data_IF_950055103920
#
_entry.id   IF_950055103920
#
_cell.length_a   1.000
_cell.length_b   1.000
_cell.length_c   1.000
_cell.angle_alpha   90.00
_cell.angle_beta   90.00
_cell.angle_gamma   90.00
#
_symmetry.space_group_name_H-M   'P 1'
#
loop_
_entity.id
_entity.type
_entity.pdbx_description
1 polymer ?
#
# COMPACT_ATOMS: atom_id res chain seq x y z
N UNK A 1 -18.50 -13.36 -26.87
CA UNK A 1 -17.48 -12.39 -26.68
C UNK A 1 -16.44 -13.50 -27.53
N UNK A 2 -15.27 -12.81 -27.71
CA UNK A 2 -14.39 -13.16 -28.80
C UNK A 2 -13.54 -14.34 -27.87
N UNK A 3 -13.23 -15.34 -28.63
CA UNK A 3 -12.49 -16.37 -27.87
C UNK A 3 -10.91 -15.71 -27.91
N UNK A 4 -10.27 -14.74 -28.47
CA UNK A 4 -8.97 -14.35 -28.03
C UNK A 4 -9.13 -13.78 -26.68
N UNK A 5 -10.30 -13.11 -26.41
CA UNK A 5 -9.92 -11.74 -24.78
C UNK A 5 -10.20 -13.26 -24.13
N UNK A 6 -11.15 -14.23 -23.84
CA UNK A 6 -11.04 -14.96 -23.03
C UNK A 6 -9.89 -15.94 -22.25
N UNK A 7 -8.77 -15.89 -23.63
CA UNK A 7 -7.66 -17.04 -23.23
C UNK A 7 -6.76 -15.74 -22.72
N UNK A 8 -6.47 -14.28 -22.90
CA UNK A 8 -6.13 -13.38 -22.15
C UNK A 8 -6.74 -13.12 -20.89
N UNK A 9 -7.93 -12.84 -20.76
CA UNK A 9 -8.35 -12.86 -19.07
C UNK A 9 -7.53 -13.74 -18.24
N UNK A 10 -7.88 -15.41 -18.88
CA UNK A 10 -7.32 -16.47 -18.50
C UNK A 10 -6.50 -16.31 -17.41
N UNK A 11 -4.93 -15.61 -18.36
CA UNK A 11 -3.88 -15.47 -18.46
C UNK A 11 -3.64 -14.21 -17.42
N UNK A 12 -4.36 -12.96 -17.57
CA UNK A 12 -4.04 -12.26 -16.37
C UNK A 12 -4.51 -12.25 -15.10
N UNK A 13 -5.75 -13.25 -15.04
CA UNK A 13 -6.07 -13.82 -13.41
C UNK A 13 -5.44 -14.82 -13.25
N UNK A 14 -4.56 -16.36 -13.64
CA UNK A 14 -3.50 -16.76 -13.01
C UNK A 14 -2.01 -15.81 -12.79
N UNK A 15 -1.62 -14.75 -13.34
CA UNK A 15 -0.60 -14.25 -13.00
C UNK A 15 -0.88 -13.22 -11.40
N UNK A 16 -2.60 -12.75 -11.86
CA UNK A 16 -3.05 -12.05 -10.26
C UNK A 16 -3.18 -13.32 -9.47
N UNK A 17 -3.34 -13.98 -9.30
CA UNK A 17 -3.44 -15.23 -8.27
C UNK A 17 -2.11 -15.94 -7.81
N UNK A 18 -0.96 -16.02 -8.65
CA UNK A 18 0.00 -16.34 -8.20
C UNK A 18 0.65 -15.14 -7.45
N UNK A 19 0.63 -13.87 -7.49
CA UNK A 19 1.25 -12.99 -6.92
C UNK A 19 0.45 -12.54 -5.91
N UNK A 20 -1.07 -12.78 -5.75
CA UNK A 20 -1.66 -12.63 -4.70
C UNK A 20 -1.31 -13.82 -3.27
N UNK A 21 -0.89 -14.71 -4.16
CA UNK A 21 -0.77 -16.15 -3.05
C UNK A 21 0.56 -15.84 -2.39
N UNK A 22 1.69 -15.14 -3.48
CA UNK A 22 2.85 -15.16 -3.42
C UNK A 22 2.99 -13.81 -2.19
N UNK A 23 2.53 -12.21 -2.47
CA UNK A 23 2.06 -11.66 -1.24
C UNK A 23 1.84 -11.73 -0.31
N UNK A 24 0.61 -13.01 0.05
CA UNK A 24 0.09 -13.32 1.04
C UNK A 24 0.97 -14.35 2.25
N UNK A 25 1.66 -15.00 1.71
CA UNK A 25 2.67 -16.18 2.44
C UNK A 25 3.40 -14.93 2.68
N UNK A 26 4.35 -13.83 1.94
CA UNK A 26 5.23 -12.92 2.43
C UNK A 26 4.90 -12.16 3.70
N UNK A 27 3.94 -11.74 4.05
CA UNK A 27 2.75 -11.04 4.86
C UNK A 27 2.37 -11.89 5.95
N UNK A 28 2.06 -13.21 5.67
CA UNK A 28 2.14 -14.19 6.99
C UNK A 28 3.42 -13.95 7.52
N UNK A 29 4.46 -14.41 6.70
CA UNK A 29 5.61 -14.50 7.49
C UNK A 29 6.62 -13.44 7.78
N UNK A 30 6.12 -12.68 7.43
CA UNK A 30 6.29 -11.41 8.00
C UNK A 30 5.80 -11.01 9.39
N UNK A 31 4.19 -11.24 9.62
CA UNK A 31 3.71 -11.38 10.82
C UNK A 31 4.08 -12.51 11.66
N UNK A 32 4.53 -13.64 11.48
CA UNK A 32 4.35 -14.18 12.15
C UNK A 32 6.31 -14.30 13.05
N UNK A 33 7.14 -13.87 11.86
CA UNK A 33 8.19 -12.89 12.79
C UNK A 33 8.34 -12.09 13.60
N UNK A 34 7.32 -11.23 13.47
CA UNK A 34 7.37 -9.97 14.00
C UNK A 34 5.90 -10.52 15.12
N UNK A 35 5.42 -11.18 15.58
CA UNK A 35 4.34 -11.71 16.34
C UNK A 35 4.83 -12.01 17.91
N UNK A 36 6.06 -12.92 17.62
CA UNK A 36 6.95 -12.66 19.22
C UNK A 36 7.76 -11.30 19.79
N UNK A 37 7.86 -10.51 18.92
CA UNK A 37 8.07 -9.35 19.31
C UNK A 37 6.65 -8.37 19.93
N UNK A 38 5.89 -8.86 19.57
CA UNK A 38 4.31 -7.88 19.43
C UNK A 38 3.79 -8.13 20.85
N UNK A 39 3.93 -9.40 20.95
CA UNK A 39 2.99 -9.90 22.45
C UNK A 39 3.65 -9.21 23.16
N UNK A 40 5.58 -9.86 23.56
CA UNK A 40 5.92 -9.21 24.26
C UNK A 40 6.11 -7.81 24.98
N UNK A 41 6.34 -7.05 23.40
CA UNK A 41 5.98 -4.72 23.67
C UNK A 41 4.68 -4.87 24.23
N UNK A 42 3.91 -5.37 23.29
CA UNK A 42 2.49 -4.44 23.04
C UNK A 42 1.47 -5.20 23.94
N UNK A 43 1.70 -6.63 24.10
CA UNK A 43 0.75 -7.15 24.97
C UNK A 43 0.21 -6.02 26.18
N UNK A 44 1.59 -6.13 27.38
CA UNK A 44 1.77 -5.50 28.31
C UNK A 44 1.75 -3.86 28.72
N UNK A 45 1.35 -3.56 27.13
CA UNK A 45 1.53 -1.75 27.39
C UNK A 45 0.23 -1.28 27.51
N UNK A 46 0.05 0.34 28.18
CA UNK A 46 -1.16 0.58 28.38
C UNK A 46 -1.73 1.25 26.75
N UNK A 47 -3.31 1.02 26.20
CA UNK A 47 -3.82 1.67 25.45
C UNK A 47 -3.51 2.75 24.87
N UNK A 48 -2.40 2.92 24.21
CA UNK A 48 -2.19 4.55 23.40
C UNK A 48 -2.50 4.45 22.02
N UNK A 49 -2.52 5.69 21.76
CA UNK A 49 -2.81 6.25 19.88
C UNK A 49 -1.66 5.52 19.16
N UNK A 50 -0.60 5.52 19.46
CA UNK A 50 0.38 4.18 18.72
C UNK A 50 -0.07 2.79 18.33
N UNK A 51 -0.98 2.34 19.38
CA UNK A 51 -0.81 0.75 19.43
C UNK A 51 -2.11 0.58 18.59
N UNK A 52 -2.90 1.46 18.83
CA UNK A 52 -4.35 1.42 17.73
C UNK A 52 -4.23 1.73 16.20
N UNK A 53 -3.37 2.62 16.24
CA UNK A 53 -2.73 3.13 14.57
C UNK A 53 -2.03 1.74 14.45
N UNK A 54 -1.09 1.47 15.34
CA UNK A 54 -0.53 -0.21 14.76
C UNK A 54 -1.18 -1.32 14.28
N UNK A 55 -2.19 -1.51 15.47
CA UNK A 55 -3.29 -2.68 15.36
C UNK A 55 -4.44 -2.61 13.63
N UNK A 56 -4.51 -0.70 13.71
CA UNK A 56 -5.36 -0.93 12.25
C UNK A 56 -4.17 -1.57 11.04
N UNK A 57 -2.81 -0.82 11.26
CA UNK A 57 -1.83 -1.02 10.16
C UNK A 57 -1.75 -2.46 10.33
N UNK A 58 -1.70 -3.23 11.09
CA UNK A 58 -1.56 -5.04 10.73
C UNK A 58 -2.47 -5.62 10.27
N UNK A 59 -3.56 -5.44 11.11
CA UNK A 59 -4.90 -5.97 10.28
C UNK A 59 -5.82 -5.29 9.14
N UNK A 60 -5.11 -4.64 8.83
CA UNK A 60 -6.44 -4.05 7.61
C UNK A 60 -5.95 -4.69 6.56
N UNK A 61 -4.60 -4.91 6.06
CA UNK A 61 -4.50 -6.14 5.16
C UNK A 61 -4.91 -7.59 5.16
N UNK A 62 -5.19 -7.84 6.40
CA UNK A 62 -6.07 -9.13 6.38
C UNK A 62 -7.68 -8.62 6.02
N UNK A 63 -8.03 -7.84 7.09
CA UNK A 63 -9.42 -7.57 6.04
C UNK A 63 -9.61 -7.34 4.62
N UNK A 64 -8.22 -7.04 4.19
CA UNK A 64 -8.46 -6.72 2.67
C UNK A 64 -7.95 -7.75 2.00
N UNK A 65 -7.53 -9.00 1.96
CA UNK A 65 -7.51 -10.18 1.40
C UNK A 65 -8.40 -11.41 1.80
N UNK A 66 -8.57 -11.32 2.58
CA UNK A 66 -9.98 -12.18 3.38
C UNK A 66 -11.10 -12.35 1.98
N UNK A 67 -11.83 -11.31 1.54
CA UNK A 67 -12.65 -10.83 0.73
C UNK A 67 -12.27 -11.66 -0.59
N UNK A 68 -10.76 -11.43 -0.97
CA UNK A 68 -10.58 -12.10 -2.15
C UNK A 68 -10.08 -13.28 -2.24
N UNK A 69 -9.73 -13.87 -1.03
CA UNK A 69 -10.09 -15.22 -1.21
C UNK A 69 -11.00 -16.10 -1.07
N UNK A 70 -12.09 -15.18 -0.33
CA UNK A 70 -13.84 -15.76 -0.17
C UNK A 70 -13.89 -15.93 -1.69
N UNK A 71 -14.01 -14.95 -2.61
CA UNK A 71 -14.58 -15.13 -4.30
C UNK A 71 -13.67 -16.01 -5.01
N UNK A 72 -12.27 -16.17 -4.76
CA UNK A 72 -11.62 -17.71 -5.39
C UNK A 72 -12.56 -18.92 -5.19
N UNK A 73 -12.82 -19.11 -3.90
CA UNK A 73 -13.10 -20.16 -3.40
C UNK A 73 -14.99 -19.94 -3.91
N UNK A 74 -16.05 -19.42 -3.57
CA UNK A 74 -16.90 -19.37 -4.68
C UNK A 74 -17.15 -19.02 -5.73
N UNK A 75 -17.68 -20.30 -6.65
CA UNK A 75 -17.81 -20.12 -8.32
C UNK A 75 -18.73 -18.85 -8.13
N UNK A 76 -20.25 -18.88 -6.77
CA UNK A 76 -21.41 -18.45 -7.61
C UNK A 76 -21.62 -17.45 -6.35
N UNK A 77 -20.71 -16.28 -6.30
CA UNK A 77 -20.86 -15.00 -5.30
C UNK A 77 -22.14 -14.02 -5.71
N UNK A 78 -23.00 -14.02 -4.85
CA UNK A 78 -23.86 -13.01 -4.91
C UNK A 78 -23.38 -11.49 -5.31
N UNK A 79 -23.88 -10.86 -6.21
CA UNK A 79 -23.26 -9.84 -6.67
C UNK A 79 -23.14 -8.86 -5.61
N UNK A 80 -24.01 -9.05 -4.67
CA UNK A 80 -24.04 -8.06 -3.49
C UNK A 80 -23.14 -7.93 -2.65
N UNK A 81 -22.46 -9.29 -2.28
CA UNK A 81 -22.04 -9.70 -1.49
C UNK A 81 -20.08 -9.34 -1.93
N UNK A 82 -20.21 -9.51 -3.67
CA UNK A 82 -18.89 -8.77 -4.37
C UNK A 82 -18.76 -7.45 -4.22
N UNK A 83 -20.71 -6.98 -3.83
CA UNK A 83 -19.93 -5.22 -4.15
C UNK A 83 -19.68 -5.08 -2.68
N UNK A 84 -20.08 -5.61 -1.86
CA UNK A 84 -19.62 -5.75 -0.12
C UNK A 84 -18.05 -5.51 0.35
N UNK A 85 -17.66 -6.34 -0.13
CA UNK A 85 -16.46 -7.43 -0.24
C UNK A 85 -15.69 -6.19 -1.20
N UNK A 86 -15.59 -5.90 -2.17
CA UNK A 86 -14.76 -4.86 -2.71
C UNK A 86 -14.93 -3.67 -2.60
N UNK A 87 -16.01 -3.26 -1.57
CA UNK A 87 -16.14 -1.75 -1.01
C UNK A 87 -15.22 -1.86 0.30
N UNK A 88 -15.11 -2.97 1.32
CA UNK A 88 -14.19 -3.54 2.47
C UNK A 88 -12.65 -3.35 2.10
N UNK A 89 -12.22 -4.22 0.84
CA UNK A 89 -11.31 -4.22 0.51
C UNK A 89 -10.87 -2.71 0.04
N UNK A 90 -11.55 -2.09 -0.46
CA UNK A 90 -11.06 -0.74 -0.85
C UNK A 90 -10.62 0.42 -0.02
N UNK A 91 -12.05 0.63 1.25
CA UNK A 91 -11.43 1.22 2.35
C UNK A 91 -10.26 0.75 2.70
N UNK A 92 -10.05 -0.58 3.49
CA UNK A 92 -9.01 -0.95 4.01
C UNK A 92 -7.99 -0.55 3.41
N UNK A 93 -7.63 -0.98 2.08
CA UNK A 93 -6.34 -0.26 1.66
C UNK A 93 -6.05 0.80 1.07
N UNK A 94 -7.52 1.67 1.57
CA UNK A 94 -7.32 3.18 1.29
C UNK A 94 -6.11 3.62 3.04
N UNK A 95 -7.04 3.16 4.01
CA UNK A 95 -6.34 3.18 5.42
C UNK A 95 -5.32 2.59 5.50
N UNK A 96 -4.71 1.83 5.17
CA UNK A 96 -3.06 0.99 5.13
C UNK A 96 -2.20 1.69 4.79
N UNK A 97 -2.51 2.92 3.34
CA UNK A 97 -1.97 3.42 2.95
C UNK A 97 -1.88 4.85 3.66
N UNK A 98 -3.01 5.48 3.67
CA UNK A 98 -2.81 6.76 4.62
C UNK A 98 -2.18 6.67 5.71
N UNK A 99 -1.91 5.69 6.60
CA UNK A 99 -1.03 5.02 8.18
C UNK A 99 0.09 4.85 7.39
N UNK A 100 0.36 4.48 6.31
CA UNK A 100 1.86 3.95 5.51
C UNK A 100 2.25 5.43 5.46
N UNK A 101 1.96 6.21 4.59
CA UNK A 101 1.85 7.76 4.33
C UNK A 101 2.23 8.77 5.97
N UNK A 102 1.28 8.41 6.52
CA UNK A 102 1.90 8.98 7.97
C UNK A 102 2.83 8.59 8.90
N UNK A 103 3.04 7.19 8.67
CA UNK A 103 4.44 6.84 9.65
C UNK A 103 5.65 7.52 8.79
N UNK A 104 6.05 7.46 7.14
CA UNK A 104 7.17 7.93 6.71
C UNK A 104 7.03 9.81 6.99
N UNK A 105 5.67 10.44 7.36
CA UNK A 105 6.15 11.68 7.52
C UNK A 105 6.62 11.85 8.84
N UNK A 106 6.16 11.20 9.81
CA UNK A 106 6.34 11.11 11.09
C UNK A 106 7.93 10.85 11.42
N UNK A 107 8.72 9.37 10.29
CA UNK A 107 10.26 9.59 10.50
C UNK A 107 10.54 10.88 9.70
N UNK A 108 10.35 11.43 8.68
CA UNK A 108 10.72 12.52 8.48
C UNK A 108 11.05 13.84 9.26
N UNK A 109 9.81 13.80 10.29
CA UNK A 109 9.69 14.97 11.47
C UNK A 109 10.77 14.82 12.17
N UNK A 110 10.86 13.80 12.37
CA UNK A 110 12.17 13.01 13.55
C UNK A 110 13.48 13.54 12.73
N UNK A 111 13.48 13.21 11.89
CA UNK A 111 14.72 14.05 10.88
C UNK A 111 15.22 15.20 10.73
N UNK A 112 14.00 16.13 10.90
CA UNK A 112 14.16 17.50 10.93
C UNK A 112 14.29 17.97 12.28
N UNK A 113 14.24 17.11 13.14
CA UNK A 113 14.14 17.36 15.04
C UNK A 113 12.96 18.17 15.74
N UNK A 114 11.66 17.58 14.98
CA UNK A 114 10.96 18.64 15.21
C UNK A 114 10.04 19.92 14.81
N UNK A 115 10.79 20.21 13.81
CA UNK A 115 10.69 21.55 13.49
C UNK A 115 9.48 21.76 13.36
N UNK A 116 8.50 22.46 13.91
CA UNK A 116 7.03 22.67 13.75
C UNK A 116 5.97 23.11 12.52
N UNK A 117 7.26 23.70 11.76
CA UNK A 117 7.25 24.54 10.71
C UNK A 117 6.94 22.82 9.86
N UNK A 118 7.81 22.27 9.95
CA UNK A 118 7.99 21.22 8.85
C UNK A 118 6.48 19.80 9.18
N UNK A 119 6.28 19.86 10.37
CA UNK A 119 5.30 18.95 10.91
C UNK A 119 4.01 19.50 10.59
N UNK A 120 3.62 20.88 10.45
CA UNK A 120 2.46 21.57 10.03
C UNK A 120 2.16 21.70 8.37
N UNK A 121 3.25 21.79 7.59
CA UNK A 121 3.89 21.46 5.90
C UNK A 121 3.26 20.01 5.29
N UNK A 122 4.15 19.31 6.44
CA UNK A 122 3.38 17.73 5.73
C UNK A 122 2.34 17.38 6.37
N UNK A 123 1.86 17.63 7.36
CA UNK A 123 0.37 17.61 7.49
C UNK A 123 -0.74 18.37 6.67
N UNK A 124 -0.69 19.19 6.56
CA UNK A 124 -1.34 19.68 5.41
C UNK A 124 -1.51 19.15 4.31
N UNK A 125 -0.04 19.07 3.61
CA UNK A 125 -0.04 17.85 2.59
C UNK A 125 -0.90 16.95 2.57
N UNK A 126 -0.75 15.79 3.73
CA UNK A 126 -1.44 15.10 3.60
C UNK A 126 -2.74 14.63 4.12
N UNK A 127 -3.46 15.89 4.99
CA UNK A 127 -4.76 15.71 5.02
C UNK A 127 -5.40 16.50 3.60
N UNK A 128 -5.04 17.01 2.92
CA UNK A 128 -5.33 17.54 1.89
C UNK A 128 -5.07 16.38 0.57
N UNK A 129 -4.61 15.63 0.45
CA UNK A 129 -4.27 14.21 -0.52
C UNK A 129 -4.84 13.13 0.26
N UNK A 130 -5.25 13.05 1.69
CA UNK A 130 -6.28 11.62 2.21
C UNK A 130 -7.94 12.58 1.99
N UNK A 131 -8.14 13.78 1.74
CA UNK A 131 -9.37 14.56 1.67
C UNK A 131 -9.81 14.45 -0.18
N UNK A 132 -9.11 14.27 -0.77
CA UNK A 132 -8.84 13.86 -2.12
C UNK A 132 -9.01 12.98 -2.66
N UNK A 133 -8.37 11.38 -2.32
CA UNK A 133 -8.68 10.70 -2.36
C UNK A 133 -9.69 9.95 -2.20
N UNK A 134 -9.98 10.47 -0.89
CA UNK A 134 -11.25 9.76 -0.04
C UNK A 134 -12.97 9.87 -1.09
N UNK A 135 -12.58 11.23 -1.70
CA UNK A 135 -13.95 11.77 -2.36
C UNK A 135 -13.93 11.35 -3.77
N UNK A 136 -12.29 11.07 -4.72
CA UNK A 136 -12.26 9.98 -5.97
C UNK A 136 -13.13 8.55 -5.19
N UNK A 137 -12.84 8.27 -4.54
CA UNK A 137 -13.22 6.71 -4.13
C UNK A 137 -14.69 6.44 -4.23
N UNK A 138 -15.42 7.32 -3.13
CA UNK A 138 -16.51 7.66 -3.10
C UNK A 138 -17.27 7.95 -4.52
N UNK A 139 -16.70 8.90 -5.54
CA UNK A 139 -17.44 8.73 -6.83
C UNK A 139 -17.13 7.52 -7.90
N UNK A 140 -15.95 6.83 -7.10
CA UNK A 140 -15.86 5.48 -7.74
C UNK A 140 -16.74 4.45 -7.32
N UNK A 141 -16.88 4.67 -5.82
CA UNK A 141 -17.75 3.52 -4.96
C UNK A 141 -19.42 3.72 -6.06
N UNK A 142 -19.66 4.90 -5.64
CA UNK A 142 -21.31 4.85 -6.24
C UNK A 142 -21.20 4.79 -7.74
N UNK A 143 -20.65 4.73 -8.80
CA UNK A 143 -20.55 4.69 -9.97
C UNK A 143 -20.13 2.78 -10.49
N UNK A 144 -19.62 2.36 -9.58
CA UNK A 144 -19.52 0.88 -10.02
C UNK A 144 -20.37 0.20 -10.03
N UNK A 145 -21.05 -0.27 -11.01
CA UNK A 145 -22.19 -1.74 -11.06
C UNK A 145 -21.55 -2.69 -11.59
N UNK A 146 -21.95 -3.51 -10.60
CA UNK A 146 -20.94 -4.96 -10.41
C UNK A 146 -22.63 -5.84 -11.66
N UNK A 147 -22.32 -6.44 -12.21
CA UNK A 147 -23.15 -7.29 -12.72
C UNK A 147 -22.96 -8.54 -12.71
N UNK A 148 -23.79 -9.48 -12.47
CA UNK A 148 -23.77 -10.82 -12.34
C UNK A 148 -22.83 -11.70 -13.66
N UNK A 149 -21.95 -12.10 -13.42
CA UNK A 149 -20.82 -12.91 -14.20
C UNK A 149 -22.09 -14.53 -14.58
N UNK A 150 -22.07 -14.49 -15.77
CA UNK A 150 -22.82 -16.03 -16.83
C UNK A 150 -22.09 -16.64 -16.70
N UNK A 151 -20.95 -16.69 -16.93
CA UNK A 151 -20.00 -17.35 -17.59
C UNK A 151 -19.17 -18.66 -16.28
N UNK A 152 -19.43 -19.78 -16.46
CA UNK A 152 -18.80 -20.48 -15.11
C UNK A 152 -17.10 -20.70 -15.43
N UNK A 153 -16.63 -19.95 -16.54
CA UNK A 153 -15.10 -20.21 -16.84
C UNK A 153 -14.09 -19.02 -16.15
N UNK A 154 -14.67 -18.12 -15.86
CA UNK A 154 -14.27 -16.89 -14.67
C UNK A 154 -15.14 -17.28 -13.95
N UNK A 155 -14.11 -17.39 -12.28
CA UNK A 155 -14.54 -17.37 -11.08
C UNK A 155 -14.32 -15.97 -10.66
N UNK A 156 -15.20 -15.38 -9.59
CA UNK A 156 -15.02 -14.24 -8.92
C UNK A 156 -15.96 -13.46 -9.82
N UNK A 157 -15.23 -11.80 -8.99
CA UNK A 157 -16.48 -10.31 -9.55
C UNK A 157 -16.27 -9.86 -10.92
N UNK A 158 -17.15 -9.71 -11.59
CA UNK A 158 -16.72 -8.71 -12.84
C UNK A 158 -17.68 -6.91 -12.48
N UNK A 159 -16.84 -6.34 -12.57
CA UNK A 159 -16.72 -5.25 -12.71
C UNK A 159 -17.18 -4.19 -14.17
N UNK A 160 -18.33 -3.88 -14.16
CA UNK A 160 -18.96 -3.99 -15.89
C UNK A 160 -18.60 -3.03 -16.61
N UNK A 161 -17.92 -1.54 -15.59
CA UNK A 161 -17.71 -0.18 -15.84
C UNK A 161 -16.68 0.00 -14.90
N UNK A 162 -15.55 -0.18 -15.83
CA UNK A 162 -14.28 0.40 -15.15
C UNK A 162 -14.17 2.34 -15.34
N UNK A 163 -14.06 3.22 -14.76
CA UNK A 163 -13.91 4.41 -14.36
C UNK A 163 -12.74 4.46 -14.37
N UNK A 164 -11.41 5.23 -15.34
CA UNK A 164 -10.17 5.54 -15.41
C UNK A 164 -9.65 6.66 -14.24
N UNK A 165 -10.82 7.12 -13.15
CA UNK A 165 -10.39 7.80 -12.31
C UNK A 165 -10.53 7.18 -10.91
N UNK A 166 -9.86 5.90 -10.74
CA UNK A 166 -8.59 5.29 -10.03
C UNK A 166 -7.08 5.25 -10.55
N UNK A 167 -7.04 6.03 -11.41
CA UNK A 167 -5.53 6.07 -12.05
C UNK A 167 -5.19 7.54 -11.64
N UNK A 168 -6.36 8.06 -10.88
CA UNK A 168 -5.46 9.64 -10.19
C UNK A 168 -5.55 9.51 -8.41
N UNK A 169 -5.82 8.56 -7.84
CA UNK A 169 -5.43 7.66 -6.65
C UNK A 169 -3.76 7.39 -7.07
N UNK A 170 -3.41 6.49 -7.90
CA UNK A 170 -2.53 6.25 -7.99
C UNK A 170 -0.96 7.38 -8.42
N UNK A 171 -1.15 7.88 -9.11
CA UNK A 171 -0.80 9.33 -9.94
C UNK A 171 -0.43 9.88 -8.54
N UNK A 172 -1.35 10.08 -7.87
CA UNK A 172 -1.48 11.11 -6.61
C UNK A 172 -0.35 10.85 -5.76
N UNK A 173 -0.37 9.12 -5.74
CA UNK A 173 0.50 7.85 -4.60
C UNK A 173 1.77 8.37 -4.83
N UNK A 174 2.12 8.53 -6.36
CA UNK A 174 3.28 8.04 -6.58
C UNK A 174 3.83 9.71 -6.63
N UNK A 175 3.08 10.83 -6.54
CA UNK A 175 3.18 12.29 -6.32
C UNK A 175 3.71 12.31 -5.10
N UNK A 176 3.03 11.80 -4.43
CA UNK A 176 3.13 11.95 -2.64
C UNK A 176 4.91 11.12 -2.21
N UNK A 177 4.79 10.07 -2.62
CA UNK A 177 5.93 8.92 -2.47
C UNK A 177 7.26 9.73 -2.61
N UNK A 178 7.53 10.35 -4.33
CA UNK A 178 8.31 11.09 -4.53
C UNK A 178 8.85 12.40 -4.27
N UNK A 179 7.59 13.18 -3.43
CA UNK A 179 7.80 14.37 -3.03
C UNK A 179 8.87 13.65 -1.26
N UNK A 180 8.22 13.06 -0.76
CA UNK A 180 8.63 12.43 0.17
C UNK A 180 10.03 11.84 0.15
N UNK A 181 10.25 11.19 -0.86
CA UNK A 181 11.84 10.69 -0.86
C UNK A 181 12.70 11.91 -1.28
N UNK A 182 12.14 12.28 -2.06
CA UNK A 182 12.91 13.64 -2.22
C UNK A 182 13.77 14.24 -1.16
N UNK A 183 12.75 14.89 -0.54
CA UNK A 183 12.56 15.21 1.12
C UNK A 183 13.59 14.52 2.22
N UNK A 184 13.32 13.17 1.80
CA UNK A 184 14.65 12.18 2.60
C UNK A 184 15.56 12.17 2.34
N UNK A 185 16.05 12.22 1.03
CA UNK A 185 17.41 12.19 0.85
C UNK A 185 17.81 13.40 0.81
N UNK A 186 17.13 14.49 0.35
CA UNK A 186 17.98 15.31 0.71
C UNK A 186 18.76 15.77 1.90
N UNK A 187 17.88 15.79 2.90
CA UNK A 187 17.83 15.84 4.33
C UNK A 187 19.00 14.96 4.55
N UNK A 188 18.83 13.61 3.96
CA UNK A 188 20.01 12.91 4.59
C UNK A 188 21.60 13.08 3.88
N UNK A 189 21.40 13.60 2.69
CA UNK A 189 22.48 14.49 1.94
C UNK A 189 22.62 15.64 2.73
N UNK A 190 22.31 16.54 3.14
CA UNK A 190 22.58 17.32 4.07
C UNK A 190 23.45 16.94 5.23
N UNK A 191 22.75 16.13 5.95
CA UNK A 191 23.09 15.62 7.35
C UNK A 191 24.70 14.76 7.26
N UNK A 192 24.52 14.13 5.96
CA UNK A 192 25.79 13.78 5.76
C UNK A 192 27.14 14.78 4.94
N UNK A 193 26.58 15.74 4.38
CA UNK A 193 27.05 16.98 3.92
C UNK A 193 27.91 17.90 5.20
N UNK A 194 26.98 17.55 6.36
CA UNK A 194 27.47 18.76 7.84
C UNK A 194 28.36 17.84 8.60
N UNK A 195 27.87 16.86 8.37
CA UNK A 195 29.06 15.61 9.37
C UNK A 195 30.34 15.87 8.66
N UNK A 196 31.42 16.06 9.11
CA UNK A 196 32.82 16.04 8.70
C UNK A 196 33.53 14.67 8.75
N UNK A 197 32.74 14.22 8.62
CA UNK A 197 33.20 12.30 8.56
C UNK A 197 33.39 11.71 7.98
N UNK A 198 34.68 10.79 7.47
CA UNK A 198 34.96 10.00 6.61
C UNK A 198 34.46 8.88 6.14
N UNK A 199 33.36 7.93 7.04
CA UNK A 199 32.46 6.65 6.93
C UNK A 199 31.66 7.21 5.89
N UNK A 200 31.25 8.69 5.14
CA UNK A 200 30.29 8.98 4.33
C UNK A 200 31.17 8.44 2.97
N UNK A 201 32.40 9.01 3.14
CA UNK A 201 32.58 9.39 1.78
C UNK A 201 33.16 7.58 1.35
N UNK A 202 33.45 7.22 2.10
CA UNK A 202 33.74 5.31 2.07
C UNK A 202 32.30 4.52 1.66
N UNK A 203 31.31 4.90 2.40
CA UNK A 203 30.12 4.67 2.16
C UNK A 203 29.61 4.94 0.46
N UNK A 204 29.66 5.90 0.16
CA UNK A 204 29.63 6.55 -1.12
C UNK A 204 30.09 5.68 -2.01
N UNK A 205 31.54 6.33 -1.85
CA UNK A 205 32.61 4.66 -2.73
C UNK A 205 32.43 3.59 -2.21
N UNK A 206 31.59 2.75 -1.42
CA UNK A 206 31.54 1.69 -1.73
C UNK A 206 30.08 0.98 -2.41
N UNK A 207 29.26 2.39 -2.34
CA UNK A 207 27.95 1.60 -3.03
C UNK A 207 28.07 2.26 -4.79
N UNK A 208 28.97 3.49 -4.79
CA UNK A 208 29.49 3.72 -6.11
C UNK A 208 30.09 2.09 -6.79
N UNK A 209 31.05 1.32 -5.92
CA UNK A 209 31.70 0.48 -6.18
C UNK A 209 31.14 -0.80 -6.62
N UNK A 210 30.00 -1.02 -5.54
CA UNK A 210 29.22 -2.25 -5.84
C UNK A 210 28.37 -2.07 -6.79
N UNK A 211 27.71 -1.07 -7.18
CA UNK A 211 27.36 -0.76 -8.42
C UNK A 211 27.57 -1.00 -9.73
N UNK A 212 28.80 -0.40 -9.82
CA UNK A 212 30.03 -0.90 -11.02
C UNK A 212 30.66 -1.96 -11.31
N UNK A 213 30.78 -3.00 -10.38
CA UNK A 213 30.48 -4.06 -10.43
C UNK A 213 29.76 -5.57 -10.46
N UNK A 214 28.62 -5.01 -9.76
CA UNK A 214 27.46 -5.47 -10.49
C UNK A 214 26.85 -5.37 -11.66
N UNK A 215 27.27 -4.24 -12.42
CA UNK A 215 26.92 -4.24 -13.72
C UNK A 215 27.83 -4.14 -14.56
N UNK A 216 29.06 -4.93 -14.20
CA UNK A 216 30.35 -5.77 -15.02
C UNK A 216 30.02 -6.72 -15.00
N UNK A 217 29.03 -7.68 -14.62
CA UNK A 217 28.68 -8.80 -14.23
C UNK A 217 27.69 -9.68 -15.33
#
# INVERSE_FOLDING_TARGET
MDPHNVSQSLHDIRSISYVLVASTTVMMYEWLTLFDREVSLMWNSPWNLVKVLYLISRYSPILAIAPVFQEHIQPHADPKICLINNDISIVSTGVGIAISELILIVRTCALYGNCKKVIYGLGTVWTLWVSMNTWVVITFMKSSVFKHQRSSVLPGCYLASDNPIIFVCFASLLFLEVLLLILHVWKALRLLRGSRNSLVSTFFRDGVIYYVFLFRS
#
